data_IF_192620610150
#
_entry.id   IF_192620610150
#
_cell.length_a   1.000
_cell.length_b   1.000
_cell.length_c   1.000
_cell.angle_alpha   90.00
_cell.angle_beta   90.00
_cell.angle_gamma   90.00
#
_symmetry.space_group_name_H-M   'P 1'
#
loop_
_entity.id
_entity.type
_entity.pdbx_description
1 polymer ?
#
# COMPACT_ATOMS: atom_id res chain seq x y z
N UNK A 1 -9.87 -7.42 14.86
CA UNK A 1 -9.52 -8.38 16.13
C UNK A 1 -7.78 -9.11 15.97
N UNK A 2 -7.95 -8.88 16.97
CA UNK A 2 -6.59 -9.78 17.13
C UNK A 2 -6.45 -11.26 17.14
N UNK A 3 -5.60 -11.45 16.34
CA UNK A 3 -5.06 -12.96 16.11
C UNK A 3 -5.32 -14.17 17.13
N UNK A 4 -5.93 -15.27 17.06
CA UNK A 4 -6.04 -16.23 18.05
C UNK A 4 -5.73 -17.47 17.92
N UNK A 5 -5.16 -18.40 18.25
CA UNK A 5 -4.14 -19.12 18.45
C UNK A 5 -5.43 -20.10 18.29
N UNK A 6 -5.59 -20.96 17.16
CA UNK A 6 -6.52 -22.03 16.81
C UNK A 6 -5.92 -23.34 17.11
N UNK A 7 -4.66 -23.71 16.41
CA UNK A 7 -4.24 -24.90 16.85
C UNK A 7 -2.02 -24.62 16.77
N UNK A 8 -1.64 -25.58 17.73
CA UNK A 8 -0.05 -24.91 17.63
C UNK A 8 1.00 -24.36 16.71
N UNK A 9 1.09 -23.33 16.51
CA UNK A 9 1.48 -22.62 15.55
C UNK A 9 0.72 -22.33 13.99
N UNK A 10 -0.53 -21.96 14.72
CA UNK A 10 -1.58 -21.67 13.54
C UNK A 10 -2.56 -20.24 14.38
N UNK A 11 -2.94 -19.51 13.68
CA UNK A 11 -2.96 -18.00 14.44
C UNK A 11 -4.34 -17.68 13.56
N UNK A 12 -5.10 -17.30 14.00
CA UNK A 12 -6.55 -17.08 13.23
C UNK A 12 -7.33 -15.94 13.82
N UNK A 13 -7.97 -15.36 12.61
CA UNK A 13 -9.21 -14.31 13.00
C UNK A 13 -9.60 -13.90 11.91
N UNK A 14 -11.01 -13.41 12.32
CA UNK A 14 -11.85 -12.73 11.28
C UNK A 14 -11.27 -11.79 9.89
N UNK A 15 -11.26 -11.55 8.93
CA UNK A 15 -11.65 -10.47 8.68
C UNK A 15 -12.39 -9.23 9.20
N UNK A 16 -11.73 -7.93 9.16
CA UNK A 16 -12.71 -7.03 9.63
C UNK A 16 -13.16 -6.12 8.21
N UNK A 17 -14.25 -5.23 9.15
CA UNK A 17 -15.16 -4.86 8.04
C UNK A 17 -14.11 -3.78 6.69
N UNK A 18 -13.21 -3.54 6.91
CA UNK A 18 -12.31 -2.81 5.85
C UNK A 18 -11.48 -3.79 5.05
N UNK A 19 -11.16 -5.26 5.56
CA UNK A 19 -10.54 -5.90 4.24
C UNK A 19 -11.85 -7.11 3.89
N UNK A 20 -13.00 -6.97 4.31
CA UNK A 20 -13.91 -7.52 3.82
C UNK A 20 -14.58 -6.71 2.90
N UNK A 21 -14.62 -5.33 2.62
CA UNK A 21 -14.76 -4.61 1.66
C UNK A 21 -13.86 -4.72 0.38
N UNK A 22 -12.49 -4.26 0.87
CA UNK A 22 -11.36 -4.51 -0.61
C UNK A 22 -11.44 -5.73 -1.16
N UNK A 23 -11.82 -6.89 -0.07
CA UNK A 23 -11.72 -8.38 -0.83
C UNK A 23 -12.64 -8.67 -1.47
N UNK A 24 -13.96 -7.98 -1.46
CA UNK A 24 -15.15 -8.12 -1.96
C UNK A 24 -14.89 -7.02 -3.27
N UNK A 25 -14.23 -6.33 -3.85
CA UNK A 25 -13.77 -5.29 -4.71
C UNK A 25 -13.22 -5.81 -5.23
N UNK A 26 -12.11 -6.73 -4.61
CA UNK A 26 -11.25 -6.92 -5.31
C UNK A 26 -11.04 -8.54 -6.01
N UNK A 27 -12.10 -9.39 -5.79
CA UNK A 27 -13.15 -10.30 -6.44
C UNK A 27 -13.32 -10.02 -7.64
N UNK A 28 -14.48 -9.06 -7.63
CA UNK A 28 -14.65 -8.02 -8.95
C UNK A 28 -14.01 -7.72 -10.02
N UNK A 29 -12.87 -7.08 -9.68
CA UNK A 29 -11.94 -6.86 -10.53
C UNK A 29 -11.02 -8.10 -11.17
N UNK A 30 -11.36 -9.13 -10.28
CA UNK A 30 -10.38 -10.51 -10.85
C UNK A 30 -10.13 -10.85 -12.36
N UNK A 31 -11.24 -10.76 -13.12
CA UNK A 31 -11.57 -10.87 -14.50
C UNK A 31 -10.78 -9.66 -15.17
N UNK A 32 -9.97 -8.64 -14.83
CA UNK A 32 -9.69 -7.98 -15.29
C UNK A 32 -7.68 -8.45 -15.39
N UNK A 33 -7.70 -9.53 -14.58
CA UNK A 33 -6.31 -9.43 -14.68
C UNK A 33 -5.48 -8.77 -13.49
N UNK A 34 -6.53 -7.36 -12.88
CA UNK A 34 -6.24 -6.78 -11.99
C UNK A 34 -6.29 -6.57 -10.91
N UNK A 35 -5.90 -6.95 -9.25
CA UNK A 35 -5.97 -6.80 -7.98
C UNK A 35 -6.84 -5.51 -8.05
N UNK A 36 -7.73 -5.10 -7.19
CA UNK A 36 -7.96 -3.62 -7.07
C UNK A 36 -7.32 -3.62 -6.14
N UNK A 37 -6.99 -2.18 -6.40
CA UNK A 37 -6.00 -1.39 -5.48
C UNK A 37 -5.17 -1.88 -5.08
N UNK A 38 -4.17 -1.96 -5.66
CA UNK A 38 -2.67 -2.40 -5.01
C UNK A 38 -2.08 -0.99 -4.65
N UNK A 39 -1.56 -1.10 -3.70
CA UNK A 39 -0.44 0.02 -3.17
C UNK A 39 0.38 -0.57 -3.20
N UNK A 40 1.48 0.47 -3.79
CA UNK A 40 2.95 0.25 -4.22
C UNK A 40 3.43 1.74 -3.54
N UNK A 41 4.95 1.40 -2.87
CA UNK A 41 5.69 2.43 -2.84
C UNK A 41 7.38 2.08 -2.74
N UNK A 42 8.20 2.46 -1.85
CA UNK A 42 9.08 1.95 -1.91
C UNK A 42 9.84 1.79 -0.02
N UNK A 43 10.52 1.18 0.08
CA UNK A 43 10.77 0.73 1.69
C UNK A 43 10.36 -0.41 2.82
N UNK A 44 11.14 -1.22 3.49
CA UNK A 44 10.78 -2.76 3.72
C UNK A 44 10.11 -2.42 5.87
N UNK A 45 9.03 -3.42 6.03
CA UNK A 45 9.37 -3.84 7.30
C UNK A 45 8.54 -5.58 7.59
N UNK A 46 8.29 -5.43 8.82
CA UNK A 46 7.68 -6.95 9.46
C UNK A 46 5.99 -6.37 9.73
N UNK A 47 5.15 -7.38 8.93
CA UNK A 47 3.95 -8.12 9.53
C UNK A 47 2.76 -8.89 8.51
N UNK A 48 4.00 -9.35 7.66
CA UNK A 48 3.41 -9.50 6.17
C UNK A 48 2.91 -11.05 5.95
N UNK A 49 3.68 -11.67 6.10
CA UNK A 49 2.89 -13.08 6.29
C UNK A 49 1.76 -13.82 6.47
N UNK A 50 0.60 -13.00 6.99
CA UNK A 50 -0.92 -13.70 7.31
C UNK A 50 -1.47 -14.04 5.64
N UNK A 51 -1.76 -14.80 5.40
CA UNK A 51 -2.49 -15.14 4.26
C UNK A 51 -4.44 -15.33 4.30
N UNK A 52 -4.68 -15.15 3.58
CA UNK A 52 -6.26 -15.15 3.47
C UNK A 52 -6.62 -16.57 3.47
N UNK A 53 -7.59 -17.11 4.06
CA UNK A 53 -8.33 -18.41 3.52
C UNK A 53 -8.68 -19.04 2.20
N UNK A 54 -8.75 -19.99 2.13
CA UNK A 54 -9.74 -20.15 0.72
C UNK A 54 -10.98 -19.56 0.04
N UNK A 55 -11.88 -18.83 1.42
CA UNK A 55 -12.57 -18.77 1.50
C UNK A 55 -12.78 -16.78 1.47
N UNK A 56 -11.56 -16.42 1.58
CA UNK A 56 -11.52 -14.96 1.88
C UNK A 56 -12.23 -14.99 3.10
N UNK A 57 -12.34 -15.49 4.05
CA UNK A 57 -13.52 -15.23 5.86
C UNK A 57 -12.58 -15.32 6.64
N UNK A 58 -10.86 -15.73 6.52
CA UNK A 58 -10.36 -15.58 7.93
C UNK A 58 -8.97 -14.91 7.40
N UNK A 59 -8.00 -14.58 8.06
CA UNK A 59 -6.60 -14.50 7.55
C UNK A 59 -5.94 -15.57 8.75
N UNK A 60 -5.16 -16.30 7.89
CA UNK A 60 -4.33 -17.72 8.66
C UNK A 60 -3.16 -17.26 9.36
N UNK A 61 -2.17 -17.38 9.69
CA UNK A 61 -0.62 -17.37 9.98
C UNK A 61 -0.20 -18.36 10.45
N UNK A 62 0.26 -19.42 9.81
CA UNK A 62 1.50 -20.62 10.48
C UNK A 62 2.42 -20.21 10.59
N UNK A 63 3.32 -20.14 11.73
CA UNK A 63 4.22 -20.15 12.65
C UNK A 63 5.29 -21.42 11.35
N UNK A 64 6.47 -20.10 10.22
CA UNK A 64 6.92 -21.05 9.62
C UNK A 64 8.41 -21.64 10.00
N UNK A 65 7.98 -22.98 9.83
CA UNK A 65 9.19 -23.93 9.86
C UNK A 65 10.86 -22.54 9.02
N UNK A 66 11.67 -23.09 9.44
CA UNK A 66 12.83 -22.43 8.88
C UNK A 66 12.68 -22.80 7.08
N UNK A 67 12.30 -23.01 6.75
CA UNK A 67 12.39 -24.16 5.26
C UNK A 67 11.04 -23.35 4.27
N UNK A 68 9.79 -23.59 5.70
CA UNK A 68 8.50 -22.88 4.82
C UNK A 68 8.86 -20.82 5.01
N UNK A 69 10.06 -20.91 5.81
CA UNK A 69 10.44 -18.82 5.84
C UNK A 69 11.26 -18.85 4.65
N UNK A 70 11.87 -19.79 4.39
CA UNK A 70 12.86 -19.61 3.33
C UNK A 70 11.91 -19.78 2.06
N UNK A 71 11.10 -20.50 2.12
CA UNK A 71 10.25 -20.52 0.73
C UNK A 71 9.22 -18.81 0.89
N UNK A 72 8.68 -18.49 2.07
CA UNK A 72 8.08 -17.78 1.76
C UNK A 72 9.11 -15.99 1.49
N UNK A 73 10.27 -16.06 1.89
CA UNK A 73 11.18 -15.63 1.79
C UNK A 73 11.53 -15.06 -0.19
N UNK A 74 11.33 -16.48 -0.91
CA UNK A 74 11.69 -16.42 -2.31
C UNK A 74 10.68 -16.01 -2.63
N UNK A 75 9.44 -15.98 -2.15
CA UNK A 75 8.48 -15.50 -2.91
C UNK A 75 8.15 -13.78 -2.86
N UNK A 76 8.06 -13.75 -1.42
CA UNK A 76 8.32 -11.85 -1.24
C UNK A 76 8.93 -11.44 -1.20
N UNK A 77 10.62 -11.83 -0.93
CA UNK A 77 11.52 -10.95 -1.51
C UNK A 77 11.95 -11.25 -3.09
N UNK A 78 12.11 -10.23 -4.43
CA UNK A 78 12.49 -9.99 -5.53
C UNK A 78 13.51 -9.64 -5.84
N UNK A 79 14.90 -9.80 -6.02
CA UNK A 79 15.92 -8.76 -6.26
C UNK A 79 16.02 -8.85 -7.75
N UNK A 80 15.94 -8.18 -8.37
CA UNK A 80 15.90 -7.73 -9.91
C UNK A 80 17.38 -7.09 -10.52
N UNK A 81 18.73 -8.32 -10.41
CA UNK A 81 19.93 -7.80 -11.10
C UNK A 81 19.57 -7.08 -12.19
N UNK A 82 19.07 -7.44 -13.46
CA UNK A 82 18.92 -7.58 -14.67
C UNK A 82 17.91 -6.23 -15.17
N UNK A 83 17.39 -5.45 -14.15
CA UNK A 83 16.74 -4.60 -14.20
C UNK A 83 17.07 -3.21 -14.32
N UNK A 84 16.79 -2.69 -15.76
CA UNK A 84 17.50 -1.22 -15.80
C UNK A 84 16.32 -0.01 -15.86
N UNK A 85 14.83 -0.77 -15.86
CA UNK A 85 13.93 0.94 -15.35
C UNK A 85 13.78 0.78 -14.38
N UNK A 86 13.27 2.15 -14.09
CA UNK A 86 12.86 2.56 -12.44
C UNK A 86 11.66 2.16 -11.98
N UNK A 87 11.66 1.48 -10.92
CA UNK A 87 10.79 1.20 -9.87
C UNK A 87 9.40 1.65 -10.10
N UNK A 88 9.04 2.94 -11.18
CA UNK A 88 7.62 3.38 -11.27
C UNK A 88 7.75 2.48 -12.40
N UNK A 89 8.19 1.96 -13.25
CA UNK A 89 7.62 1.06 -14.15
C UNK A 89 7.16 -0.38 -14.19
N UNK A 90 7.89 -0.91 -12.87
CA UNK A 90 7.28 -2.08 -12.55
C UNK A 90 6.11 -2.56 -11.84
N UNK A 91 5.34 -1.33 -11.90
CA UNK A 91 3.62 -1.74 -11.45
C UNK A 91 3.51 -2.14 -12.51
N UNK A 92 3.57 -1.64 -14.26
CA UNK A 92 2.87 -1.77 -15.30
C UNK A 92 3.22 -3.70 -15.60
N UNK A 93 4.63 -4.16 -14.84
CA UNK A 93 4.89 -5.38 -15.64
C UNK A 93 4.71 -6.73 -14.73
N UNK A 94 4.52 -6.11 -13.51
CA UNK A 94 4.33 -6.99 -12.37
C UNK A 94 3.31 -7.66 -12.21
N UNK A 95 2.68 -9.17 -12.21
CA UNK A 95 1.56 -9.50 -12.10
C UNK A 95 0.86 -9.35 -10.77
N UNK A 96 -0.03 -9.38 -10.39
CA UNK A 96 -1.23 -9.18 -9.23
C UNK A 96 -0.22 -10.22 -8.27
N UNK A 97 -0.44 -10.04 -6.81
CA UNK A 97 0.13 -10.97 -5.83
C UNK A 97 -0.99 -10.80 -4.35
N UNK A 98 -1.64 -11.35 -3.99
CA UNK A 98 -2.28 -11.20 -2.85
C UNK A 98 -1.67 -11.33 -1.85
N UNK A 99 -0.18 -11.37 -1.66
CA UNK A 99 0.96 -11.57 -0.71
C UNK A 99 1.58 -10.19 -0.77
N UNK A 100 2.06 -9.59 0.71
CA UNK A 100 2.51 -8.36 0.11
C UNK A 100 4.08 -8.34 0.03
N UNK A 101 4.85 -8.14 -1.20
CA UNK A 101 6.07 -7.73 -1.77
C UNK A 101 6.92 -6.89 -1.87
N UNK A 102 8.56 -7.32 -2.02
CA UNK A 102 9.37 -6.42 -1.84
C UNK A 102 10.58 -6.34 -2.62
N UNK A 103 10.36 -5.69 -3.63
CA UNK A 103 11.08 -5.85 -4.77
C UNK A 103 12.75 -4.94 -4.41
N UNK A 104 13.64 -5.38 -4.93
CA UNK A 104 15.13 -4.84 -4.61
C UNK A 104 15.54 -4.71 -6.29
N UNK A 105 16.26 -3.49 -6.56
CA UNK A 105 16.77 -3.29 -7.67
C UNK A 105 18.06 -2.92 -7.58
N UNK A 106 19.21 -3.40 -7.36
CA UNK A 106 20.28 -3.28 -7.06
C UNK A 106 21.25 -2.25 -7.72
N UNK A 107 21.09 -2.17 -9.03
CA UNK A 107 21.56 -1.00 -10.15
C UNK A 107 21.05 0.00 -9.62
N UNK A 108 19.70 0.28 -9.52
CA UNK A 108 19.48 1.53 -9.18
C UNK A 108 19.10 1.99 -7.67
N UNK A 109 19.58 0.75 -6.71
CA UNK A 109 19.37 0.73 -5.48
C UNK A 109 17.73 1.63 -4.79
N UNK A 110 16.96 1.35 -5.43
CA UNK A 110 15.53 1.36 -5.50
C UNK A 110 15.11 0.13 -4.87
N UNK A 111 14.34 0.27 -4.02
CA UNK A 111 13.00 -0.85 -2.99
C UNK A 111 11.78 -0.35 -2.97
N UNK A 112 10.93 -1.93 -4.00
CA UNK A 112 9.51 -1.72 -4.08
C UNK A 112 8.58 -2.63 -3.64
N UNK A 113 7.67 -2.02 -2.83
CA UNK A 113 6.34 -2.12 -1.76
C UNK A 113 5.36 -2.35 -2.26
N UNK A 114 5.47 -3.65 -2.70
CA UNK A 114 3.91 -3.90 -3.37
C UNK A 114 3.06 -4.44 -2.27
N UNK A 115 1.60 -4.38 -2.45
CA UNK A 115 0.71 -4.92 -1.21
C UNK A 115 -0.67 -4.81 -2.10
N UNK A 116 -1.46 -5.71 -1.74
CA UNK A 116 -3.08 -5.49 -1.93
C UNK A 116 -3.91 -4.50 -0.57
N UNK A 117 -4.31 -3.07 -1.57
CA UNK A 117 -4.48 -2.00 -0.19
C UNK A 117 -5.40 -2.81 0.94
N UNK A 118 -6.21 -3.98 0.79
CA UNK A 118 -6.91 -4.84 2.08
C UNK A 118 -5.76 -5.06 3.15
N UNK A 119 -4.80 -4.64 2.87
CA UNK A 119 -3.64 -5.33 4.07
C UNK A 119 -3.14 -4.03 4.31
N UNK A 120 -3.16 -3.06 3.88
CA UNK A 120 -2.49 -1.48 4.48
C UNK A 120 -3.18 -0.41 3.70
N UNK A 121 -3.07 0.74 4.17
CA UNK A 121 -3.53 1.84 3.60
C UNK A 121 -1.91 2.28 3.62
N UNK A 122 -1.97 3.56 2.75
CA UNK A 122 -0.48 4.40 2.44
C UNK A 122 -0.18 4.78 3.72
N UNK A 123 -0.53 5.11 5.29
CA UNK A 123 -0.92 5.40 6.16
C UNK A 123 0.22 4.19 7.19
N UNK A 124 0.23 3.22 7.10
CA UNK A 124 0.25 1.95 7.20
C UNK A 124 2.15 1.63 6.48
N UNK A 125 1.73 2.07 5.20
CA UNK A 125 2.67 1.69 4.33
C UNK A 125 4.05 2.54 4.87
N UNK A 126 4.11 3.77 4.85
CA UNK A 126 5.04 4.84 5.73
C UNK A 126 5.67 4.30 6.67
N UNK A 127 4.65 4.20 7.68
CA UNK A 127 4.93 3.23 8.88
C UNK A 127 6.06 2.63 8.85
N UNK A 128 5.28 1.07 7.65
CA UNK A 128 6.15 0.62 7.65
C UNK A 128 7.21 0.40 6.90
N UNK A 129 7.92 1.46 6.48
CA UNK A 129 8.91 1.66 5.35
C UNK A 129 10.27 2.31 6.77
N UNK A 130 9.58 3.21 7.48
CA UNK A 130 10.38 3.89 8.44
C UNK A 130 11.26 2.51 9.62
N UNK A 131 10.24 1.40 9.92
CA UNK A 131 11.09 0.95 10.79
C UNK A 131 11.95 -0.38 10.47
N UNK A 132 11.99 -0.66 9.05
CA UNK A 132 12.81 -1.40 8.39
C UNK A 132 13.93 -0.23 8.40
N UNK A 133 13.76 1.28 7.56
CA UNK A 133 14.95 1.74 7.06
C UNK A 133 15.87 1.69 8.81
N UNK A 134 14.97 1.51 9.90
CA UNK A 134 15.46 1.64 11.07
C UNK A 134 16.63 0.21 11.21
N UNK A 135 15.78 -0.60 11.13
CA UNK A 135 16.70 -2.02 11.09
C UNK A 135 17.80 -2.51 10.44
N UNK A 136 17.83 -2.02 9.01
CA UNK A 136 18.56 -1.85 8.14
C UNK A 136 19.56 -0.82 8.50
N UNK A 137 20.17 0.23 9.11
CA UNK A 137 20.50 0.94 9.17
C UNK A 137 21.40 0.22 10.52
N UNK A 138 20.38 -0.57 11.48
CA UNK A 138 20.90 -0.91 12.45
C UNK A 138 22.08 -2.26 12.27
N UNK A 139 21.73 -2.61 11.82
CA UNK A 139 22.59 -4.11 11.14
C UNK A 139 21.96 -5.08 12.06
N UNK A 140 22.59 -6.43 11.52
CA UNK A 140 22.55 -7.93 11.66
C UNK A 140 22.90 -7.51 13.36
N UNK A 141 22.34 -7.67 14.24
CA UNK A 141 23.10 -8.12 15.90
C UNK A 141 23.30 -9.65 15.77
N UNK A 142 25.04 -9.48 16.32
CA UNK A 142 25.03 -11.24 16.02
C UNK A 142 24.98 -12.12 16.82
N UNK A 143 23.61 -11.96 17.67
CA UNK A 143 22.71 -12.96 18.79
C UNK A 143 21.44 -12.74 18.20
N UNK A 144 21.13 -13.38 17.75
CA UNK A 144 19.72 -13.85 17.26
C UNK A 144 18.72 -14.79 18.47
N UNK A 145 18.96 -13.78 19.74
CA UNK A 145 18.24 -13.00 20.83
C UNK A 145 17.06 -12.84 20.21
N UNK A 146 15.91 -13.25 19.98
CA UNK A 146 14.92 -12.71 19.31
C UNK A 146 14.37 -12.30 20.69
N UNK A 147 14.93 -10.55 21.27
CA UNK A 147 14.22 -9.81 22.36
C UNK A 147 13.07 -9.56 21.64
N UNK A 148 12.02 -10.23 22.05
CA UNK A 148 10.84 -9.59 21.64
C UNK A 148 10.43 -8.60 22.48
N UNK A 149 10.94 -7.92 23.36
CA UNK A 149 11.47 -7.12 24.26
C UNK A 149 11.34 -5.77 23.90
N UNK A 150 11.91 -5.40 22.73
CA UNK A 150 12.84 -4.35 21.78
C UNK A 150 11.89 -3.52 20.61
N UNK A 151 10.78 -4.22 19.77
CA UNK A 151 9.72 -4.05 19.46
C UNK A 151 8.86 -3.21 20.18
N UNK A 152 8.05 -2.20 19.95
CA UNK A 152 7.19 -2.00 20.68
C UNK A 152 6.04 -2.91 20.81
N UNK A 153 5.80 -3.41 22.05
CA UNK A 153 4.69 -4.23 22.19
C UNK A 153 3.20 -4.11 21.05
N UNK A 154 2.71 -4.98 21.02
CA UNK A 154 1.63 -4.72 20.16
C UNK A 154 0.76 -4.02 20.52
N UNK A 155 0.16 -3.30 22.29
CA UNK A 155 -0.17 -2.27 22.77
C UNK A 155 0.36 -0.50 22.36
N UNK A 156 1.62 -0.58 22.44
CA UNK A 156 2.43 0.63 21.46
C UNK A 156 2.20 0.60 20.41
N UNK A 157 1.99 -0.17 19.61
CA UNK A 157 1.72 0.19 17.86
C UNK A 157 0.39 0.29 18.14
N UNK A 158 0.01 -0.59 18.27
CA UNK A 158 -1.85 -0.11 18.48
C UNK A 158 -2.25 1.08 18.90
N UNK A 159 -1.55 1.41 19.80
CA UNK A 159 -1.84 2.99 20.65
C UNK A 159 -1.46 4.05 19.57
N UNK A 160 -0.09 3.73 18.87
CA UNK A 160 0.33 4.47 17.77
C UNK A 160 -0.49 4.76 16.85
N UNK A 161 -1.12 3.63 16.49
CA UNK A 161 -1.67 3.48 15.21
C UNK A 161 -3.36 4.05 15.40
N UNK A 162 -3.71 3.76 16.65
CA UNK A 162 -5.33 4.20 17.20
C UNK A 162 -5.33 5.83 17.37
N UNK A 163 -4.64 6.17 17.87
CA UNK A 163 -3.97 7.76 17.72
C UNK A 163 -4.18 8.86 16.36
N UNK A 164 -3.23 7.70 15.61
CA UNK A 164 -3.48 8.63 13.72
C UNK A 164 -4.73 8.09 13.21
N UNK A 165 -5.85 6.87 13.80
CA UNK A 165 -7.00 6.57 13.18
C UNK A 165 -8.12 6.74 14.09
N UNK A 166 -7.73 7.77 14.81
CA UNK A 166 -8.95 8.18 15.73
C UNK A 166 -10.23 8.70 14.93
N UNK A 167 -10.13 8.43 13.53
CA UNK A 167 -11.24 9.17 12.73
C UNK A 167 -12.31 7.94 12.74
N UNK A 168 -13.82 8.31 13.22
CA UNK A 168 -14.82 7.66 13.36
C UNK A 168 -15.46 6.77 11.24
N UNK A 169 -14.61 5.71 11.09
CA UNK A 169 -15.06 5.35 10.09
C UNK A 169 -16.65 4.30 10.10
N UNK A 170 -17.39 4.43 11.39
CA UNK A 170 -18.82 4.38 10.78
C UNK A 170 -19.58 4.83 9.94
N UNK A 171 -19.21 6.19 9.58
CA UNK A 171 -19.82 6.59 8.57
C UNK A 171 -19.79 5.95 7.06
N UNK A 172 -18.67 5.62 6.70
CA UNK A 172 -18.20 5.07 5.90
C UNK A 172 -18.57 3.63 5.81
N UNK A 173 -18.53 2.85 6.79
CA UNK A 173 -19.01 2.02 6.88
C UNK A 173 -20.82 1.65 6.45
N UNK A 174 -21.33 2.49 6.71
CA UNK A 174 -23.04 2.35 6.46
C UNK A 174 -23.16 2.72 5.00
N UNK A 175 -22.26 3.13 4.42
CA UNK A 175 -22.31 3.38 2.58
C UNK A 175 -21.62 2.21 1.91
N UNK A 176 -20.93 1.09 2.62
CA UNK A 176 -20.18 0.21 2.10
C UNK A 176 -20.68 -0.88 1.11
N UNK A 177 -22.18 -1.78 1.66
CA UNK A 177 -22.77 -2.03 0.87
C UNK A 177 -23.51 -1.90 -0.56
N UNK A 178 -23.66 -0.64 -0.56
CA UNK A 178 -24.03 0.66 -1.72
C UNK A 178 -22.77 0.56 -2.67
N UNK A 179 -21.46 0.93 -2.09
CA UNK A 179 -20.46 1.59 -2.44
C UNK A 179 -19.89 0.32 -3.45
N UNK A 180 -19.94 -1.03 -2.81
CA UNK A 180 -19.52 -2.38 -3.16
C UNK A 180 -20.25 -3.00 -4.45
N UNK A 181 -22.04 -2.80 -4.62
CA UNK A 181 -22.96 -2.84 -5.55
C UNK A 181 -22.71 -1.92 -6.59
N UNK A 182 -22.40 -0.80 -6.07
CA UNK A 182 -21.92 0.28 -7.12
C UNK A 182 -21.28 -0.17 -8.27
N UNK A 183 -19.67 -0.29 -7.67
CA UNK A 183 -18.47 -0.67 -8.13
C UNK A 183 -18.70 -2.01 -8.95
N UNK A 184 -19.23 -3.22 -8.36
CA UNK A 184 -19.64 -4.36 -9.24
C UNK A 184 -20.75 -4.26 -9.78
N UNK A 185 -21.58 -3.02 -9.93
CA UNK A 185 -22.29 -3.12 -11.09
C UNK A 185 -21.77 -2.43 -12.47
N UNK A 186 -20.90 -1.24 -12.05
CA UNK A 186 -19.42 -0.58 -13.02
C UNK A 186 -19.03 -1.35 -14.10
N UNK A 187 -18.04 -2.71 -12.93
CA UNK A 187 -17.30 -3.43 -13.66
C UNK A 187 -17.87 -4.65 -14.15
N UNK A 188 -19.68 -4.72 -14.21
CA UNK A 188 -20.14 -6.18 -14.98
C UNK A 188 -20.42 -5.52 -16.17
N UNK A 189 -20.16 -4.02 -16.28
CA UNK A 189 -20.65 -3.43 -17.66
C UNK A 189 -19.95 -3.31 -18.93
N UNK A 190 -20.40 -3.75 -20.11
CA UNK A 190 -19.04 -3.61 -21.05
C UNK A 190 -18.63 -2.00 -20.93
N UNK A 191 -17.30 -2.38 -21.78
CA UNK A 191 -16.45 -0.79 -21.31
C UNK A 191 -17.14 0.81 -21.95
N UNK A 192 -18.02 0.18 -23.37
CA UNK A 192 -18.85 1.38 -23.88
C UNK A 192 -19.94 2.19 -22.84
N UNK A 193 -20.55 0.95 -22.00
CA UNK A 193 -21.85 1.54 -21.37
C UNK A 193 -20.75 1.73 -19.77
N UNK A 194 -19.60 1.41 -19.43
CA UNK A 194 -19.70 1.62 -18.11
C UNK A 194 -18.70 3.75 -17.80
N UNK A 195 -18.02 3.67 -19.34
CA UNK A 195 -17.82 4.98 -20.01
C UNK A 195 -19.41 6.03 -19.96
N UNK A 196 -20.46 5.27 -20.31
CA UNK A 196 -21.16 6.82 -19.96
C UNK A 196 -22.10 6.22 -18.97
N UNK A 197 -21.99 5.76 -18.09
CA UNK A 197 -22.75 5.77 -16.14
C UNK A 197 -22.59 7.38 -15.88
N UNK A 198 -23.32 8.02 -15.33
CA UNK A 198 -22.98 9.10 -14.99
C UNK A 198 -22.46 9.11 -13.54
N UNK A 199 -21.38 9.56 -12.78
CA UNK A 199 -20.94 9.63 -11.77
C UNK A 199 -19.81 9.08 -11.58
N UNK A 200 -19.44 7.67 -12.56
CA UNK A 200 -18.59 6.89 -12.46
C UNK A 200 -16.90 7.96 -12.61
N UNK A 201 -16.79 8.70 -12.87
CA UNK A 201 -15.97 9.45 -12.54
C UNK A 201 -15.66 10.91 -12.52
N UNK A 202 -14.73 11.34 -11.44
CA UNK A 202 -15.05 12.01 -10.89
C UNK A 202 -13.62 12.07 -10.13
N UNK A 203 -12.79 13.27 -9.90
CA UNK A 203 -11.53 13.37 -9.03
C UNK A 203 -11.65 12.89 -7.40
N UNK A 204 -10.60 12.38 -7.02
CA UNK A 204 -10.71 12.07 -5.82
C UNK A 204 -9.19 12.57 -4.83
N UNK A 205 -9.41 13.49 -3.54
CA UNK A 205 -8.14 14.27 -3.31
C UNK A 205 -8.10 13.25 -1.71
N UNK A 206 -7.08 12.22 -1.58
CA UNK A 206 -7.09 12.14 -0.42
C UNK A 206 -5.06 12.96 -0.28
N UNK A 207 -5.00 13.14 1.54
CA UNK A 207 -4.57 13.84 2.22
C UNK A 207 -3.19 12.48 2.62
N UNK A 208 -1.59 12.26 2.22
CA UNK A 208 -1.12 11.75 3.36
C UNK A 208 -0.49 12.80 4.27
N UNK A 209 -0.28 13.82 4.21
CA UNK A 209 0.20 15.01 4.90
C UNK A 209 1.40 15.05 5.17
N UNK A 210 1.94 15.68 5.83
CA UNK A 210 3.45 15.78 5.84
C UNK A 210 4.33 14.23 6.63
N UNK A 211 5.18 13.96 5.23
CA UNK A 211 6.11 12.82 5.44
C UNK A 211 7.32 12.46 6.44
N UNK A 212 7.97 13.93 6.43
CA UNK A 212 9.52 13.52 7.39
C UNK A 212 9.09 13.17 8.59
N UNK A 213 8.32 13.25 9.22
CA UNK A 213 7.81 12.80 10.85
C UNK A 213 7.26 11.64 10.82
N UNK A 214 7.04 10.84 9.53
CA UNK A 214 6.64 9.96 9.71
C UNK A 214 7.51 8.60 8.88
N UNK A 215 8.82 9.79 8.14
CA UNK A 215 9.38 8.53 7.49
C UNK A 215 10.60 9.55 7.01
N UNK A 216 11.23 9.68 8.07
CA UNK A 216 12.72 10.73 7.69
C UNK A 216 13.44 10.21 6.94
N UNK A 217 13.98 11.35 5.97
CA UNK A 217 15.19 11.12 4.87
C UNK A 217 15.82 9.75 5.57
N UNK A 218 16.80 10.61 6.65
CA UNK A 218 18.14 9.83 6.91
C UNK A 218 17.93 9.25 8.65
N UNK A 219 17.97 7.85 8.06
CA UNK A 219 17.93 6.64 9.22
C UNK A 219 19.49 6.34 9.33
N UNK A 220 20.39 6.74 10.51
CA UNK A 220 21.90 6.62 10.98
C UNK A 220 21.44 5.30 11.72
N UNK A 221 22.54 4.32 11.55
CA UNK A 221 22.20 3.64 12.57
C UNK A 221 24.02 2.85 12.43
N UNK A 222 24.36 2.34 13.64
CA UNK A 222 25.29 1.67 14.00
C UNK A 222 26.14 0.83 12.61
N UNK A 223 25.46 -0.14 11.98
CA UNK A 223 25.60 -0.61 10.89
C UNK A 223 25.86 0.32 9.70
N UNK A 224 25.17 0.96 9.07
CA UNK A 224 24.59 1.65 7.67
C UNK A 224 24.03 2.83 8.29
N UNK A 225 24.24 3.83 7.40
CA UNK A 225 23.50 5.49 7.66
C UNK A 225 22.67 5.48 6.02
N UNK A 226 21.57 5.08 6.27
CA UNK A 226 20.64 5.04 5.12
C UNK A 226 19.64 6.07 4.63
N UNK A 227 20.05 6.79 3.58
CA UNK A 227 19.50 8.35 3.06
C UNK A 227 18.37 7.81 1.77
N UNK A 228 16.59 8.76 2.17
CA UNK A 228 15.91 9.10 1.12
C UNK A 228 16.39 9.30 0.42
N UNK A 229 16.58 9.16 -1.36
CA UNK A 229 16.70 10.18 -2.02
C UNK A 229 15.76 10.53 -2.73
N UNK A 230 14.61 9.84 -2.75
CA UNK A 230 13.29 10.37 -3.62
C UNK A 230 12.57 8.63 -3.15
N UNK A 231 10.93 9.38 -2.74
CA UNK A 231 9.42 8.46 -2.66
C UNK A 231 8.34 8.61 -2.94
N UNK A 232 7.90 7.73 -3.65
CA UNK A 232 6.30 7.71 -3.61
C UNK A 232 5.65 7.25 -3.58
N UNK A 233 4.19 7.27 -3.66
CA UNK A 233 3.24 6.25 -3.03
C UNK A 233 2.09 6.52 -4.49
N UNK A 234 2.20 5.07 -5.09
CA UNK A 234 1.12 4.74 -6.36
C UNK A 234 0.38 3.94 -5.70
N UNK A 235 -1.35 3.88 -6.30
CA UNK A 235 -2.02 3.51 -5.85
C UNK A 235 -2.96 2.63 -7.33
N UNK A 236 -2.94 1.57 -7.85
CA UNK A 236 -3.72 0.96 -8.87
C UNK A 236 -4.90 1.36 -8.59
N UNK A 237 -5.38 2.10 -9.85
CA UNK A 237 -6.68 2.22 -10.41
C UNK A 237 -7.51 1.48 -10.56
N UNK A 238 -8.38 0.49 -11.23
CA UNK A 238 -9.53 -0.52 -11.98
C UNK A 238 -10.63 0.33 -12.43
N UNK A 239 -10.88 1.71 -11.80
CA UNK A 239 -12.18 2.22 -12.37
C UNK A 239 -12.15 3.75 -12.91
N UNK A 240 -12.78 4.35 -13.09
CA UNK A 240 -12.41 5.74 -13.56
C UNK A 240 -12.57 7.05 -12.62
N UNK A 241 -12.60 6.65 -11.09
CA UNK A 241 -11.71 7.43 -10.55
C UNK A 241 -10.45 7.97 -10.54
N UNK A 242 -10.29 9.67 -10.93
CA UNK A 242 -8.97 10.23 -10.65
C UNK A 242 -8.39 9.82 -9.65
N UNK A 243 -7.42 9.48 -8.75
CA UNK A 243 -7.58 9.21 -7.75
C UNK A 243 -6.19 10.26 -7.18
N UNK A 244 -6.15 11.12 -6.95
CA UNK A 244 -5.33 12.32 -6.14
C UNK A 244 -4.78 12.07 -4.51
N UNK A 245 -3.57 11.80 -4.71
CA UNK A 245 -2.60 12.04 -3.26
C UNK A 245 -2.14 13.17 -3.17
N UNK A 246 -2.00 13.66 -1.87
CA UNK A 246 -1.19 14.97 -1.65
C UNK A 246 -0.66 14.67 -0.36
N UNK A 247 1.29 15.33 -0.52
CA UNK A 247 1.48 15.15 0.63
C UNK A 247 2.96 16.29 0.82
N UNK A 248 2.86 16.87 2.27
CA UNK A 248 4.39 17.36 2.04
C UNK A 248 5.85 16.47 2.25
N UNK A 249 6.76 17.07 1.82
CA UNK A 249 7.87 16.10 2.14
C UNK A 249 9.17 17.32 1.86
N UNK A 250 9.80 17.24 2.80
CA UNK A 250 11.34 18.18 2.39
C UNK A 250 11.14 19.65 1.98
N UNK A 251 10.02 20.16 2.76
CA UNK A 251 9.01 21.30 2.22
C UNK A 251 8.24 21.48 0.97
N UNK A 252 8.42 20.57 0.30
CA UNK A 252 8.01 20.46 -1.28
C UNK A 252 6.19 19.64 -1.08
N UNK A 253 5.47 20.71 -1.83
CA UNK A 253 4.36 19.82 -1.77
C UNK A 253 3.91 19.29 -3.39
N UNK A 254 3.87 17.82 -2.77
CA UNK A 254 3.77 16.66 -4.12
C UNK A 254 2.00 16.63 -4.56
N UNK A 255 1.86 16.61 -5.46
CA UNK A 255 0.31 16.13 -6.09
C UNK A 255 1.05 14.91 -6.93
N UNK A 256 0.20 13.77 -7.03
CA UNK A 256 0.27 12.85 -7.87
C UNK A 256 -1.07 12.07 -8.43
N UNK A 257 -1.43 11.87 -8.95
CA UNK A 257 -2.65 11.45 -9.84
C UNK A 257 -2.72 9.86 -10.39
N UNK A 258 -3.51 9.05 -9.86
CA UNK A 258 -3.35 7.22 -10.19
C UNK A 258 -4.41 7.42 -10.76
N UNK A 259 -4.86 6.79 -11.64
CA UNK A 259 -5.91 6.79 -13.00
C UNK A 259 -5.55 5.13 -13.89
N UNK A 260 -6.91 5.03 -14.37
CA UNK A 260 -6.54 3.87 -15.50
C UNK A 260 -6.78 4.47 -16.91
N UNK A 261 -5.68 3.95 -17.69
CA UNK A 261 -4.81 4.19 -19.11
C UNK A 261 -6.08 3.77 -19.77
N UNK A 262 -7.12 2.74 -19.45
CA UNK A 262 -8.19 2.70 -20.13
C UNK A 262 -9.18 3.71 -20.53
N UNK A 263 -9.34 4.36 -19.54
CA UNK A 263 -10.16 5.25 -19.69
C UNK A 263 -9.73 6.80 -19.52
N UNK A 264 -8.59 7.45 -19.48
CA UNK A 264 -7.72 8.70 -19.58
C UNK A 264 -6.60 8.23 -20.21
N UNK A 265 -6.39 9.40 -21.24
CA UNK A 265 -5.14 9.47 -22.01
C UNK A 265 -4.21 10.43 -21.04
N UNK A 266 -2.85 10.47 -20.99
CA UNK A 266 -1.90 10.70 -19.99
C UNK A 266 -1.88 12.14 -20.09
N UNK A 267 -1.88 12.71 -20.77
CA UNK A 267 -2.25 13.63 -21.59
C UNK A 267 -3.09 14.96 -21.22
N UNK A 268 -4.24 14.24 -21.39
CA UNK A 268 -5.56 14.86 -20.47
C UNK A 268 -5.33 15.02 -18.42
N UNK A 269 -4.68 14.02 -18.28
CA UNK A 269 -3.94 13.62 -16.58
C UNK A 269 -3.42 15.22 -16.31
N UNK A 270 -2.21 15.29 -17.20
CA UNK A 270 -1.17 15.87 -17.15
C UNK A 270 -1.89 17.40 -16.74
N UNK A 271 -2.86 17.87 -18.18
CA UNK A 271 -3.47 19.46 -17.82
C UNK A 271 -4.22 19.40 -17.11
N UNK A 272 -5.00 18.43 -16.66
CA UNK A 272 -5.63 18.05 -15.28
C UNK A 272 -4.78 18.70 -14.05
N UNK A 273 -3.57 18.34 -13.58
CA UNK A 273 -2.74 18.66 -12.53
C UNK A 273 -2.16 19.90 -12.81
N UNK A 274 -1.75 20.41 -14.06
CA UNK A 274 -1.41 22.24 -14.28
C UNK A 274 -2.15 23.06 -14.12
N UNK A 275 -3.06 22.78 -14.73
CA UNK A 275 -4.67 23.30 -14.17
C UNK A 275 -4.77 23.33 -12.67
N UNK A 276 -4.61 22.20 -11.74
CA UNK A 276 -4.69 22.43 -10.25
C UNK A 276 -3.64 23.30 -9.88
N UNK A 277 -2.11 23.08 -10.14
CA UNK A 277 -1.22 23.50 -9.72
C UNK A 277 -0.82 25.28 -10.15
N UNK A 278 -1.68 25.39 -11.29
CA UNK A 278 -1.76 26.58 -11.48
C UNK A 278 -2.90 27.60 -10.70
N UNK A 279 -3.44 27.05 -10.41
CA UNK A 279 -4.80 27.24 -9.78
C UNK A 279 -4.38 27.70 -7.91
N UNK A 280 -3.62 26.58 -7.73
CA UNK A 280 -3.03 26.90 -6.51
C UNK A 280 -1.78 27.76 -6.14
N UNK A 281 -0.74 27.94 -7.09
CA UNK A 281 0.19 28.75 -6.86
C UNK A 281 -0.59 30.47 -7.19
N UNK A 282 -1.48 30.26 -7.77
CA UNK A 282 -1.85 31.62 -7.98
C UNK A 282 -3.36 32.14 -6.66
N UNK A 283 -3.36 31.50 -5.89
CA UNK A 283 -4.33 31.43 -4.68
C UNK A 283 -3.24 31.56 -3.44
N UNK A 284 -1.96 30.87 -3.30
CA UNK A 284 -0.90 31.11 -2.83
C UNK A 284 0.16 32.25 -2.76
N UNK A 285 0.38 32.96 -3.92
CA UNK A 285 0.82 33.93 -4.30
C UNK A 285 -0.05 35.40 -4.13
N UNK A 286 -1.67 35.61 -4.32
CA UNK A 286 -2.44 36.51 -3.69
C UNK A 286 -2.13 36.84 -2.04
#
# INVERSE_FOLDING_TARGET
MPLKQVEFGQYERPLDTLELLYHGIAATGSRFQKEQYHISSVIQLKNIAAIPDGTSSRLIYTVPSPETLEEWLRKTFVVHFSETRPAESLDAVLPPSSLFMLHYLPRLRELVFRTPHWRTDGTGMILLQHDFLTLLARGPQFTLEFALDINKDYDAIATTLTSHYQRDLEPLLKITPCYVQSISSLLAAPLELAIQAPGAAHPELSSLGVIDSRLPTVHAGPAITVEIEDWWLGVQIINRVLQTYLWMREGELHLACHYNDAFYEREFVEGFLEEWKAKLVGELIA
#
